data_IF_603106479123
#
_entry.id   IF_603106479123
#
_cell.length_a   1.000
_cell.length_b   1.000
_cell.length_c   1.000
_cell.angle_alpha   90.00
_cell.angle_beta   90.00
_cell.angle_gamma   90.00
#
_symmetry.space_group_name_H-M   'P 1'
#
loop_
_entity.id
_entity.type
_entity.pdbx_description
1 polymer ?
#
# COMPACT_ATOMS: atom_id res chain seq x y z
N UNK A 1 -6.81 -14.98 7.52
CA UNK A 1 -7.27 -13.82 6.18
C UNK A 1 -5.65 -13.28 5.82
N UNK A 2 -5.97 -12.99 4.16
CA UNK A 2 -4.85 -13.40 4.04
C UNK A 2 -4.20 -11.37 4.09
N UNK A 3 -3.11 -11.48 3.83
CA UNK A 3 -2.94 -10.05 3.39
C UNK A 3 -2.48 -9.17 2.02
N UNK A 4 -3.21 -7.78 2.19
CA UNK A 4 -3.07 -7.32 0.52
C UNK A 4 -1.72 -6.70 0.48
N UNK A 5 -0.86 -6.80 -0.92
CA UNK A 5 -0.05 -6.04 -1.77
C UNK A 5 -0.63 -5.76 -2.81
N UNK A 6 -0.44 -4.70 -3.16
CA UNK A 6 -0.32 -3.55 -4.49
C UNK A 6 0.88 -3.33 -5.12
N UNK A 7 0.52 -3.83 -6.65
CA UNK A 7 1.12 -3.26 -7.05
C UNK A 7 1.32 -1.51 -7.39
N UNK A 8 2.34 -0.77 -8.18
CA UNK A 8 2.15 0.70 -8.46
C UNK A 8 1.46 0.85 -9.52
N UNK A 9 0.73 0.05 -10.14
CA UNK A 9 0.10 0.03 -11.50
C UNK A 9 -1.20 0.44 -10.84
N UNK A 10 -1.76 -1.00 -10.02
CA UNK A 10 -2.48 -1.10 -9.65
C UNK A 10 -2.73 0.35 -7.98
N UNK A 11 -2.00 0.68 -7.57
CA UNK A 11 -2.51 1.64 -6.73
C UNK A 11 -2.51 2.79 -7.37
N UNK A 12 -1.88 3.25 -8.26
CA UNK A 12 -2.00 4.52 -9.45
C UNK A 12 -3.36 4.39 -9.78
N UNK A 13 -3.66 3.48 -10.18
CA UNK A 13 -4.81 3.56 -11.44
C UNK A 13 -6.55 3.56 -9.74
N UNK A 14 -6.19 3.27 -9.14
CA UNK A 14 -6.96 3.40 -7.92
C UNK A 14 -7.30 4.89 -7.39
N UNK A 15 -6.26 5.28 -7.35
CA UNK A 15 -6.27 6.37 -6.49
C UNK A 15 -6.67 7.84 -7.96
N UNK A 16 -6.80 7.27 -9.26
CA UNK A 16 -7.24 7.65 -10.54
C UNK A 16 -8.83 8.21 -10.50
N UNK A 17 -9.34 7.07 -9.52
CA UNK A 17 -11.22 6.83 -9.69
C UNK A 17 -11.73 8.11 -8.22
N UNK A 18 -12.91 8.49 -8.83
CA UNK A 18 -13.92 8.90 -7.59
C UNK A 18 -13.95 7.82 -6.69
N UNK A 19 -14.40 8.77 -4.92
CA UNK A 19 -14.13 7.99 -3.52
C UNK A 19 -15.34 6.27 -4.01
N UNK A 20 -16.58 6.74 -4.35
CA UNK A 20 -17.93 5.33 -4.62
C UNK A 20 -17.12 4.51 -5.09
N UNK A 21 -16.21 4.34 -6.35
CA UNK A 21 -15.32 3.39 -7.08
C UNK A 21 -14.32 2.82 -6.36
N UNK A 22 -13.41 3.82 -5.52
CA UNK A 22 -12.53 3.30 -4.69
C UNK A 22 -12.95 2.63 -3.58
N UNK A 23 -14.21 2.92 -3.26
CA UNK A 23 -14.64 2.25 -2.40
C UNK A 23 -15.11 0.53 -2.39
N UNK A 24 -16.12 0.69 -3.43
CA UNK A 24 -16.36 -0.68 -4.48
C UNK A 24 -15.05 -1.71 -4.66
N UNK A 25 -14.34 -0.97 -5.51
CA UNK A 25 -12.71 -1.85 -5.49
C UNK A 25 -12.28 -2.52 -4.24
N UNK A 26 -12.09 -1.78 -2.76
CA UNK A 26 -11.89 -2.07 -1.38
C UNK A 26 -12.46 -3.02 -1.05
N UNK A 27 -13.54 -2.94 -1.58
CA UNK A 27 -15.42 -4.41 -0.72
C UNK A 27 -14.54 -5.70 -1.73
N UNK A 28 -14.18 -5.14 -3.03
CA UNK A 28 -13.83 -6.24 -3.59
C UNK A 28 -12.49 -7.28 -3.39
N UNK A 29 -11.47 -6.28 -3.19
CA UNK A 29 -10.41 -6.25 -2.34
C UNK A 29 -10.86 -7.52 -1.03
N UNK A 30 -11.18 -6.95 -0.04
CA UNK A 30 -11.50 -7.66 0.91
C UNK A 30 -11.94 -8.84 1.38
N UNK A 31 -12.94 -9.07 -0.56
CA UNK A 31 -14.10 -10.46 -0.24
C UNK A 31 -12.46 -11.63 -1.16
N UNK A 32 -11.75 -10.93 -1.85
CA UNK A 32 -10.73 -11.91 -2.41
C UNK A 32 -10.21 -11.96 -1.10
N UNK A 33 -9.12 -11.23 0.18
CA UNK A 33 -9.09 -11.59 1.04
C UNK A 33 -9.05 -12.52 1.99
N UNK A 34 -10.50 -12.88 1.91
CA UNK A 34 -11.01 -13.90 3.02
C UNK A 34 -10.80 -15.25 2.26
N UNK A 35 -10.61 -15.84 1.31
CA UNK A 35 -10.29 -16.81 0.25
C UNK A 35 -9.75 -16.64 -1.01
N UNK A 36 -8.54 -16.38 -1.51
CA UNK A 36 -8.45 -15.81 -2.87
C UNK A 36 -8.29 -16.73 -3.43
N UNK A 37 -8.17 -18.28 -3.04
CA UNK A 37 -8.35 -19.56 -3.96
C UNK A 37 -9.23 -20.30 -4.54
N UNK A 38 -10.69 -19.43 -4.37
CA UNK A 38 -11.89 -19.77 -4.78
C UNK A 38 -11.92 -20.24 -6.24
N UNK A 39 -12.35 -20.46 -6.51
CA UNK A 39 -12.58 -21.15 -7.94
C UNK A 39 -13.10 -20.26 -9.11
N UNK A 40 -14.45 -19.43 -8.72
CA UNK A 40 -15.13 -18.55 -9.29
C UNK A 40 -13.96 -17.59 -9.50
N UNK A 41 -12.56 -17.20 -8.92
CA UNK A 41 -11.85 -16.53 -9.57
C UNK A 41 -10.68 -17.19 -10.62
N UNK A 42 -11.02 -18.35 -11.05
CA UNK A 42 -10.15 -18.63 -12.14
C UNK A 42 -10.63 -18.41 -13.66
N UNK A 43 -9.76 -18.47 -14.40
CA UNK A 43 -9.56 -18.42 -15.57
C UNK A 43 -8.31 -19.10 -16.19
N UNK A 44 -8.83 -19.75 -17.12
CA UNK A 44 -7.66 -21.20 -17.20
C UNK A 44 -6.58 -20.29 -18.10
N UNK A 45 -7.23 -18.95 -19.13
CA UNK A 45 -5.99 -18.29 -20.15
C UNK A 45 -5.62 -17.29 -19.25
N UNK A 46 -5.96 -17.04 -17.95
CA UNK A 46 -5.69 -15.96 -17.16
C UNK A 46 -4.16 -16.74 -16.33
N UNK A 47 -3.79 -17.79 -16.17
CA UNK A 47 -3.03 -18.43 -15.37
C UNK A 47 -1.46 -18.10 -14.88
N UNK A 48 -1.00 -17.33 -14.04
CA UNK A 48 -1.45 -17.94 -13.10
C UNK A 48 -2.29 -16.81 -12.03
N UNK A 49 -2.69 -16.16 -13.24
CA UNK A 49 -3.46 -14.60 -12.42
C UNK A 49 -5.36 -15.38 -12.23
N UNK A 50 -5.41 -14.04 -11.55
CA UNK A 50 -7.18 -14.29 -11.49
C UNK A 50 -7.82 -13.21 -11.27
N UNK A 51 -9.33 -12.98 -11.42
CA UNK A 51 -10.01 -12.02 -11.20
C UNK A 51 -11.05 -11.70 -10.21
N UNK A 52 -11.40 -11.01 -10.22
CA UNK A 52 -12.40 -10.38 -9.05
C UNK A 52 -13.46 -9.28 -9.80
N UNK A 53 -14.39 -9.62 -10.10
CA UNK A 53 -15.27 -8.09 -9.82
C UNK A 53 -15.72 -7.63 -8.91
N UNK A 54 -15.83 -6.04 -9.24
CA UNK A 54 -16.69 -4.98 -8.01
C UNK A 54 -18.00 -4.79 -8.23
N UNK A 55 -18.52 -3.95 -7.21
CA UNK A 55 -19.99 -4.32 -7.35
C UNK A 55 -20.09 -3.38 -8.84
N UNK A 56 -19.65 -2.20 -8.94
CA UNK A 56 -19.06 -2.05 -10.66
C UNK A 56 -19.07 -3.15 -11.34
N UNK A 57 -19.58 -3.51 -12.45
CA UNK A 57 -19.15 -4.51 -13.24
C UNK A 57 -18.40 -4.06 -14.53
N UNK A 58 -18.48 -2.85 -14.54
CA UNK A 58 -17.59 -2.09 -15.34
C UNK A 58 -16.47 -2.46 -15.29
N UNK A 59 -15.85 -3.00 -13.89
CA UNK A 59 -14.38 -3.04 -13.51
C UNK A 59 -14.47 -4.24 -13.06
N UNK A 60 -12.90 -4.88 -13.10
CA UNK A 60 -12.14 -6.05 -13.75
C UNK A 60 -11.00 -5.48 -12.35
N UNK A 61 -10.74 -6.62 -11.21
CA UNK A 61 -9.39 -6.59 -10.17
C UNK A 61 -8.81 -7.75 -10.85
N UNK A 62 -7.29 -7.90 -11.05
CA UNK A 62 -6.65 -9.14 -11.26
C UNK A 62 -4.91 -9.13 -10.09
N UNK A 63 -5.21 -9.91 -9.84
CA UNK A 63 -4.38 -10.59 -8.72
C UNK A 63 -3.69 -12.30 -9.07
N UNK A 64 -3.14 -12.55 -7.82
CA UNK A 64 -2.15 -13.59 -7.74
C UNK A 64 -2.00 -13.84 -6.39
N UNK A 65 -2.34 -14.82 -5.75
CA UNK A 65 -1.97 -15.70 -4.29
C UNK A 65 -0.82 -15.99 -4.30
N UNK A 66 -0.13 -15.54 -3.25
CA UNK A 66 1.06 -15.68 -2.99
C UNK A 66 1.35 -16.93 -1.34
N UNK A 67 1.29 -18.14 -1.65
CA UNK A 67 0.75 -19.18 -1.15
C UNK A 67 1.52 -19.31 0.46
N UNK A 68 2.84 -18.90 0.05
CA UNK A 68 4.02 -19.35 1.24
C UNK A 68 4.42 -18.44 1.91
N UNK A 69 3.57 -17.12 1.68
CA UNK A 69 3.80 -15.72 2.28
C UNK A 69 2.20 -15.69 2.83
N UNK A 70 1.12 -16.53 2.71
CA UNK A 70 -0.16 -15.70 3.21
C UNK A 70 -0.56 -14.39 2.29
N UNK A 71 -0.43 -14.01 1.45
CA UNK A 71 -0.25 -12.88 1.11
C UNK A 71 -0.88 -12.71 -0.68
N UNK A 72 -1.81 -11.61 -0.75
CA UNK A 72 -2.64 -11.56 -2.34
C UNK A 72 -2.01 -10.26 -3.12
N UNK A 73 -0.96 -10.72 -3.61
CA UNK A 73 -0.67 -9.32 -5.15
C UNK A 73 -1.96 -8.77 -5.95
N UNK A 74 -2.17 -7.76 -5.70
CA UNK A 74 -3.05 -7.05 -6.31
C UNK A 74 -2.76 -6.59 -7.53
N UNK A 75 -2.47 -6.90 -9.18
CA UNK A 75 -1.49 -6.90 -10.11
C UNK A 75 -2.03 -5.54 -10.66
N UNK A 76 -3.46 -5.31 -11.38
CA UNK A 76 -3.99 -4.29 -12.40
C UNK A 76 -5.21 -4.55 -11.62
N UNK A 77 -5.93 -3.24 -12.29
CA UNK A 77 -7.46 -2.95 -12.00
C UNK A 77 -7.81 -2.16 -13.21
N UNK A 78 -8.62 -2.43 -14.31
CA UNK A 78 -8.89 -1.78 -15.77
C UNK A 78 -9.46 -0.32 -15.49
N UNK A 79 -9.51 0.44 -16.17
CA UNK A 79 -10.10 1.68 -16.56
C UNK A 79 -10.92 1.87 -17.16
N UNK A 80 -11.10 2.98 -17.45
CA UNK A 80 -12.61 3.09 -18.10
C UNK A 80 -12.51 3.27 -19.90
N UNK A 81 -10.89 3.07 -20.24
CA UNK A 81 -10.41 3.21 -21.42
C UNK A 81 -10.98 1.75 -22.24
N UNK A 82 -10.40 0.35 -20.98
CA UNK A 82 -10.75 -1.10 -20.92
C UNK A 82 -12.00 -1.49 -20.53
N UNK A 83 -13.08 -1.32 -20.38
CA UNK A 83 -14.05 -1.70 -19.49
C UNK A 83 -14.08 -2.99 -18.93
N UNK A 84 -14.44 -3.65 -18.49
CA UNK A 84 -15.58 -4.82 -18.45
C UNK A 84 -16.31 -4.56 -19.27
N UNK A 85 -16.94 -5.53 -20.08
CA UNK A 85 -18.05 -5.82 -20.99
C UNK A 85 -18.70 -7.31 -20.94
N UNK A 86 -19.64 -7.83 -20.00
CA UNK A 86 -20.31 -8.86 -20.22
C UNK A 86 -21.43 -9.28 -21.62
N UNK A 87 -21.73 -8.05 -22.73
CA UNK A 87 -22.38 -8.21 -23.70
C UNK A 87 -21.79 -8.59 -24.79
N UNK A 88 -20.51 -8.89 -25.30
CA UNK A 88 -20.00 -9.15 -26.30
C UNK A 88 -19.93 -10.41 -26.66
N UNK A 89 -21.34 -10.40 -28.16
CA UNK A 89 -21.73 -11.77 -28.10
C UNK A 89 -20.54 -12.46 -28.68
N UNK A 90 -19.22 -12.22 -29.52
CA UNK A 90 -18.87 -12.60 -29.85
C UNK A 90 -16.91 -11.78 -30.28
N UNK A 91 -16.57 -11.33 -28.45
CA UNK A 91 -15.17 -10.55 -28.56
C UNK A 91 -14.86 -10.88 -27.15
N UNK A 92 -13.28 -10.99 -27.03
CA UNK A 92 -12.51 -11.01 -25.89
C UNK A 92 -12.61 -9.64 -25.34
N UNK A 93 -13.65 -9.78 -23.96
CA UNK A 93 -13.33 -8.37 -22.81
C UNK A 93 -12.63 -7.97 -22.83
N UNK A 94 -12.03 -6.21 -23.54
CA UNK A 94 -11.49 -5.52 -23.59
C UNK A 94 -10.66 -4.93 -22.04
N UNK A 95 -10.72 -5.33 -20.79
CA UNK A 95 -10.13 -5.51 -19.69
C UNK A 95 -9.15 -6.16 -19.92
N UNK A 96 -9.83 -8.02 -20.31
CA UNK A 96 -8.92 -9.45 -20.47
C UNK A 96 -7.95 -8.99 -21.77
N UNK A 97 -8.42 -8.54 -23.00
CA UNK A 97 -7.80 -8.25 -23.97
C UNK A 97 -6.44 -7.03 -23.16
N UNK A 98 -6.58 -5.81 -22.86
CA UNK A 98 -5.46 -5.60 -22.40
C UNK A 98 -4.66 -5.76 -21.45
N UNK A 99 -5.39 -6.65 -19.93
CA UNK A 99 -4.31 -7.38 -19.07
C UNK A 99 -3.11 -8.36 -20.08
N UNK A 100 -4.07 -9.17 -21.34
CA UNK A 100 -2.85 -10.20 -21.70
C UNK A 100 -2.04 -9.12 -22.23
N UNK A 101 -2.18 -8.39 -23.21
CA UNK A 101 -1.01 -7.36 -24.10
C UNK A 101 -0.11 -6.81 -22.37
N UNK A 102 -0.75 -6.72 -21.33
CA UNK A 102 0.16 -5.90 -20.33
C UNK A 102 1.37 -6.95 -19.79
N UNK A 103 0.47 -8.25 -19.90
CA UNK A 103 1.61 -9.60 -19.42
C UNK A 103 2.56 -10.03 -20.41
N UNK A 104 1.95 -10.13 -21.23
CA UNK A 104 2.95 -10.59 -22.80
C UNK A 104 4.05 -9.66 -22.82
N UNK A 105 3.53 -8.27 -23.12
CA UNK A 105 4.89 -7.07 -22.81
C UNK A 105 5.47 -7.18 -21.25
N UNK A 106 5.45 -7.88 -20.72
CA UNK A 106 6.21 -7.67 -19.18
C UNK A 106 6.16 -6.26 -18.90
N UNK A 107 5.18 -6.14 -18.75
CA UNK A 107 4.81 -4.41 -18.26
C UNK A 107 4.11 -4.62 -16.75
N UNK A 108 3.69 -5.86 -16.39
CA UNK A 108 2.59 -5.96 -15.32
C UNK A 108 4.20 -6.27 -14.29
N UNK A 109 4.25 -5.75 -12.52
CA UNK A 109 5.16 -5.76 -11.85
C UNK A 109 4.69 -6.96 -11.73
N UNK A 110 5.49 -7.65 -10.93
CA UNK A 110 5.95 -9.24 -10.34
C UNK A 110 6.50 -8.81 -9.00
N UNK A 111 5.49 -9.98 -8.15
CA UNK A 111 6.06 -9.87 -6.71
C UNK A 111 7.14 -10.10 -6.07
N UNK A 112 7.07 -8.50 -5.16
CA UNK A 112 8.87 -8.58 -4.91
C UNK A 112 8.94 -7.68 -3.81
N UNK A 113 8.67 -8.86 -2.53
CA UNK A 113 8.83 -8.38 -1.51
C UNK A 113 9.64 -6.81 -1.12
N UNK A 114 10.89 -6.81 -1.23
CA UNK A 114 11.85 -5.64 -0.81
C UNK A 114 11.54 -4.18 -1.73
N UNK A 115 10.23 -4.84 -2.80
CA UNK A 115 10.04 -3.50 -3.80
C UNK A 115 8.51 -3.50 -3.38
N UNK A 116 7.81 -3.42 -2.96
CA UNK A 116 6.32 -3.64 -2.51
C UNK A 116 5.64 -3.19 -1.36
N UNK A 117 6.41 -4.15 -0.43
CA UNK A 117 6.16 -4.23 1.04
C UNK A 117 7.10 -3.10 1.49
N UNK A 118 8.13 -2.91 0.91
CA UNK A 118 9.68 -2.00 1.30
C UNK A 118 10.36 -2.22 2.23
N UNK A 119 11.93 -1.65 2.12
CA UNK A 119 12.99 -2.46 3.29
C UNK A 119 13.20 -1.14 3.83
N UNK A 120 13.57 -1.63 5.02
CA UNK A 120 14.08 -0.60 6.08
C UNK A 120 15.75 -0.79 6.06
N UNK A 121 16.01 0.60 6.10
CA UNK A 121 17.95 0.55 6.03
C UNK A 121 18.10 1.78 7.11
N UNK A 122 18.59 1.19 8.06
CA UNK A 122 18.97 1.86 9.67
C UNK A 122 20.47 2.76 8.97
N UNK A 123 20.58 3.71 8.00
CA UNK A 123 22.01 4.51 8.07
C UNK A 123 22.60 5.06 8.72
N UNK A 124 23.42 4.97 9.51
CA UNK A 124 24.57 5.83 10.39
C UNK A 124 24.79 7.16 9.68
N UNK A 125 24.93 8.39 10.48
CA UNK A 125 25.41 9.73 9.26
C UNK A 125 26.29 10.31 10.49
N UNK A 126 27.45 10.62 10.46
CA UNK A 126 28.50 10.91 11.46
C UNK A 126 27.96 12.25 12.13
N UNK A 127 26.97 13.17 11.98
CA UNK A 127 26.49 14.33 12.60
C UNK A 127 24.40 13.78 13.22
N UNK A 128 24.22 12.23 12.29
CA UNK A 128 22.96 11.88 13.13
C UNK A 128 22.73 10.25 13.39
N UNK A 129 22.84 9.67 14.21
CA UNK A 129 23.30 8.19 14.26
C UNK A 129 22.53 7.44 13.97
N UNK A 130 20.83 7.73 13.65
CA UNK A 130 19.80 6.99 13.36
C UNK A 130 19.28 7.96 11.86
N UNK A 131 19.35 7.48 10.57
CA UNK A 131 18.97 7.78 9.55
C UNK A 131 17.99 6.70 8.59
N UNK A 132 16.88 7.25 9.03
CA UNK A 132 16.14 5.59 8.40
C UNK A 132 16.04 6.42 6.87
N UNK A 133 15.98 5.43 6.27
CA UNK A 133 15.67 5.19 4.54
C UNK A 133 14.59 3.96 4.59
N UNK A 134 13.56 4.40 4.26
CA UNK A 134 12.70 3.36 3.79
C UNK A 134 12.61 3.18 1.84
N UNK A 135 12.72 2.25 1.67
CA UNK A 135 12.62 2.21 0.35
C UNK A 135 11.21 1.32 -0.20
N UNK A 136 10.32 1.71 -1.15
CA UNK A 136 9.20 0.80 -1.76
C UNK A 136 8.63 2.01 -3.49
N UNK A 137 8.56 1.18 -3.87
CA UNK A 137 8.69 1.35 -5.96
C UNK A 137 9.94 1.82 -6.74
N UNK A 138 10.64 2.19 -5.85
CA UNK A 138 11.82 2.47 -6.20
C UNK A 138 11.58 3.81 -5.17
N UNK A 139 10.95 4.42 -4.96
CA UNK A 139 10.85 5.80 -4.02
C UNK A 139 11.69 5.54 -2.34
N UNK A 140 12.42 6.59 -2.10
CA UNK A 140 12.71 6.35 -0.87
C UNK A 140 12.43 7.97 0.41
N UNK A 141 11.62 7.80 1.23
CA UNK A 141 11.72 8.22 2.01
C UNK A 141 12.53 8.06 3.00
N UNK A 142 13.10 9.34 3.73
CA UNK A 142 14.16 9.60 4.47
C UNK A 142 13.75 10.39 5.51
N UNK A 143 14.29 9.89 6.67
CA UNK A 143 13.99 9.80 7.98
C UNK A 143 14.75 10.52 9.07
N UNK A 144 14.61 11.74 9.69
CA UNK A 144 15.62 11.56 10.92
C UNK A 144 14.99 10.85 12.22
N UNK A 145 15.80 10.14 12.61
CA UNK A 145 15.56 9.61 14.00
C UNK A 145 16.15 10.79 14.71
N UNK A 146 15.47 11.57 15.27
CA UNK A 146 16.14 12.29 16.39
C UNK A 146 15.98 11.42 18.27
N UNK A 147 17.14 10.88 18.74
CA UNK A 147 16.87 10.58 20.22
C UNK A 147 16.96 12.44 21.03
N UNK A 148 15.51 12.38 21.96
CA UNK A 148 15.36 13.38 22.74
C UNK A 148 16.48 13.70 24.18
N UNK A 149 17.51 12.35 23.64
CA UNK A 149 18.10 12.10 24.92
C UNK A 149 18.02 11.50 26.27
N UNK A 150 16.35 10.86 26.53
CA UNK A 150 16.10 10.94 27.51
C UNK A 150 15.38 9.22 27.34
N UNK A 151 14.35 9.67 26.23
CA UNK A 151 13.44 8.09 26.13
C UNK A 151 12.91 8.05 25.14
N UNK A 152 12.81 9.13 23.94
CA UNK A 152 12.27 8.72 22.57
C UNK A 152 12.93 8.92 21.48
N UNK A 153 12.30 8.11 20.67
CA UNK A 153 12.83 8.53 18.93
C UNK A 153 11.68 9.32 18.43
N UNK A 154 12.07 10.28 17.61
CA UNK A 154 11.06 11.23 17.00
C UNK A 154 11.71 11.02 15.44
N UNK A 155 10.45 10.99 14.58
CA UNK A 155 10.61 11.04 13.21
C UNK A 155 10.51 12.52 12.48
N UNK A 156 11.35 12.99 11.96
CA UNK A 156 10.62 13.96 10.94
C UNK A 156 11.31 13.80 9.09
N UNK A 157 10.30 13.99 8.65
CA UNK A 157 10.37 13.67 7.13
C UNK A 157 11.34 14.70 6.78
N UNK A 158 12.21 15.02 5.87
CA UNK A 158 12.88 15.99 5.39
C UNK A 158 12.98 16.29 3.84
N UNK A 159 12.46 14.76 2.77
CA UNK A 159 12.68 15.49 1.48
C UNK A 159 11.91 13.93 0.78
N UNK A 160 10.69 14.51 -0.33
CA UNK A 160 10.58 13.57 -1.15
C UNK A 160 10.36 14.47 -2.47
N UNK A 161 10.38 13.89 -3.66
CA UNK A 161 10.32 14.32 -5.12
C UNK A 161 8.85 14.34 -5.70
N UNK A 162 8.53 13.14 -5.34
CA UNK A 162 7.09 13.49 -5.55
C UNK A 162 5.68 12.93 -4.79
N UNK A 163 4.66 14.11 -4.62
CA UNK A 163 4.30 13.60 -3.23
C UNK A 163 2.47 12.78 -3.55
N UNK A 164 2.48 12.38 -4.66
CA UNK A 164 0.97 11.83 -4.77
C UNK A 164 1.32 9.99 -4.43
N UNK A 165 2.61 10.09 -4.62
CA UNK A 165 2.94 8.60 -4.24
C UNK A 165 3.43 8.04 -2.34
N UNK A 166 3.04 9.30 -1.65
CA UNK A 166 3.09 9.03 -0.10
C UNK A 166 2.59 8.43 0.45
N UNK A 167 1.42 7.93 0.41
CA UNK A 167 0.52 8.06 0.99
C UNK A 167 0.35 6.79 1.58
N UNK A 168 0.28 5.64 0.48
CA UNK A 168 0.53 4.36 0.54
C UNK A 168 2.11 3.85 1.56
N UNK A 169 3.21 4.89 1.44
CA UNK A 169 4.35 4.32 1.18
C UNK A 169 4.61 5.08 3.38
N UNK A 170 4.24 6.27 3.28
CA UNK A 170 3.81 6.36 4.95
C UNK A 170 3.25 5.65 5.89
N UNK A 171 1.80 5.16 5.58
CA UNK A 171 1.05 4.31 6.37
C UNK A 171 2.04 3.04 6.30
N UNK A 172 2.45 2.24 5.12
CA UNK A 172 3.45 1.04 5.60
C UNK A 172 4.56 1.65 6.13
N UNK A 173 5.46 2.43 6.12
CA UNK A 173 6.62 3.11 6.56
C UNK A 173 6.16 3.23 8.28
N UNK A 174 5.44 4.06 8.69
CA UNK A 174 4.73 3.97 10.53
C UNK A 174 4.97 2.52 10.41
N UNK A 175 3.73 2.02 10.04
CA UNK A 175 2.89 0.43 10.72
C UNK A 175 5.15 -0.82 10.60
N UNK A 176 5.67 -0.57 9.99
CA UNK A 176 6.92 -0.72 9.86
C UNK A 176 8.00 -0.49 10.64
N UNK A 177 8.00 0.92 10.82
CA UNK A 177 9.07 1.22 12.12
C UNK A 177 8.35 1.06 13.55
N UNK A 178 6.84 0.80 13.63
CA UNK A 178 6.44 0.21 14.81
C UNK A 178 6.66 -0.88 14.78
N UNK A 179 6.89 -1.64 13.50
CA UNK A 179 6.76 -3.38 14.52
C UNK A 179 8.01 -3.92 14.91
N UNK A 180 9.32 -2.72 14.23
CA UNK A 180 10.45 -2.86 14.29
C UNK A 180 10.62 -2.25 15.60
N UNK A 181 10.12 -1.01 15.98
CA UNK A 181 10.41 -0.81 17.48
C UNK A 181 9.85 -1.94 18.77
N UNK A 182 9.09 -2.30 18.44
CA UNK A 182 7.74 -3.68 19.00
C UNK A 182 8.97 -4.43 19.26
N UNK A 183 9.31 -5.15 18.34
CA UNK A 183 10.28 -6.27 18.20
C UNK A 183 11.50 -5.82 18.80
N UNK A 184 12.24 -4.80 19.27
CA UNK A 184 12.90 -4.54 19.99
C UNK A 184 12.60 -4.09 21.30
N UNK A 185 11.27 -4.02 21.85
CA UNK A 185 11.12 -3.64 23.07
C UNK A 185 11.14 -2.23 23.45
N UNK A 186 11.36 -1.29 22.48
CA UNK A 186 11.72 -0.05 22.47
C UNK A 186 10.66 0.88 22.47
N UNK A 187 10.82 1.93 23.36
CA UNK A 187 9.80 3.10 22.88
C UNK A 187 10.11 4.06 21.60
N UNK A 188 8.48 4.22 21.42
CA UNK A 188 8.86 5.12 19.81
C UNK A 188 7.62 6.20 19.85
N UNK A 189 8.10 7.47 19.60
CA UNK A 189 7.29 8.60 18.80
C UNK A 189 7.07 9.08 18.21
N UNK A 190 5.94 9.21 16.95
CA UNK A 190 6.00 9.67 15.58
C UNK A 190 5.35 11.05 15.84
N UNK A 191 6.04 12.00 16.02
CA UNK A 191 5.72 13.40 16.12
C UNK A 191 5.29 14.18 13.99
N UNK A 192 3.92 15.09 14.45
CA UNK A 192 3.64 15.90 13.56
C UNK A 192 3.48 16.99 13.77
N UNK A 193 3.67 17.97 13.00
CA UNK A 193 3.65 19.20 13.57
C UNK A 193 2.51 19.83 12.99
N UNK A 194 1.05 20.63 13.92
CA UNK A 194 0.34 20.71 13.73
C UNK A 194 -0.06 21.72 12.70
N UNK A 195 -1.09 21.57 11.30
CA UNK A 195 -1.17 22.22 10.54
C UNK A 195 -1.64 21.46 9.03
N UNK A 196 -1.14 20.39 8.99
CA UNK A 196 -1.23 19.22 7.83
C UNK A 196 -2.77 18.37 8.33
N UNK A 197 -3.69 18.72 7.89
CA UNK A 197 -5.08 18.01 8.53
C UNK A 197 -5.03 16.81 7.47
N UNK A 198 -4.87 16.85 6.37
CA UNK A 198 -4.97 15.68 5.28
C UNK A 198 -3.84 14.46 6.18
N UNK A 199 -3.02 15.08 6.83
CA UNK A 199 -1.89 14.14 7.31
C UNK A 199 -2.51 13.47 8.27
N UNK A 200 -2.57 13.81 9.39
CA UNK A 200 -4.10 13.62 10.57
C UNK A 200 -4.94 12.58 9.99
N UNK A 201 -5.75 13.23 9.19
CA UNK A 201 -6.93 12.50 8.71
C UNK A 201 -6.36 11.03 7.99
N UNK A 202 -4.86 10.94 7.65
CA UNK A 202 -4.81 9.83 7.21
C UNK A 202 -4.14 8.79 7.93
N UNK A 203 -3.47 9.49 9.32
CA UNK A 203 -2.84 8.38 9.60
C UNK A 203 -4.30 8.32 10.96
N UNK A 204 -5.26 8.55 11.43
CA UNK A 204 -6.64 7.95 11.98
C UNK A 204 -7.32 7.36 10.78
N UNK A 205 -6.89 7.34 9.52
CA UNK A 205 -7.43 6.21 8.60
C UNK A 205 -6.22 4.96 8.57
N UNK A 206 -5.10 4.87 8.85
CA UNK A 206 -4.34 3.90 8.44
C UNK A 206 -3.42 3.59 9.52
N UNK A 207 -3.78 4.16 10.91
CA UNK A 207 -3.23 4.00 12.24
C UNK A 207 -3.94 3.07 12.81
N UNK A 208 -3.69 1.78 13.15
CA UNK A 208 -4.65 1.28 14.09
C UNK A 208 -4.94 1.95 15.49
N UNK A 209 -6.03 2.88 16.03
CA UNK A 209 -6.27 3.26 17.04
C UNK A 209 -5.93 2.34 18.37
N UNK A 210 -5.86 1.15 18.31
CA UNK A 210 -5.68 0.12 19.31
C UNK A 210 -4.58 0.31 20.03
N UNK A 211 -3.40 0.78 19.24
CA UNK A 211 -2.00 0.65 20.06
C UNK A 211 -0.86 2.12 20.18
N UNK A 212 -1.90 2.91 19.63
CA UNK A 212 -1.29 4.29 19.30
C UNK A 212 -1.96 5.62 20.71
N UNK A 213 -1.06 6.05 21.41
CA UNK A 213 -1.91 7.09 22.20
C UNK A 213 -1.52 8.31 21.75
N UNK A 214 -2.43 9.46 20.95
CA UNK A 214 -2.54 10.15 20.77
C UNK A 214 -2.79 11.56 21.67
N UNK A 215 -1.57 12.32 21.62
CA UNK A 215 -1.37 13.53 22.49
C UNK A 215 -1.08 14.78 21.38
N UNK A 216 -1.63 15.67 22.26
CA UNK A 216 -0.89 17.37 21.55
C UNK A 216 0.12 17.82 22.67
N UNK A 217 1.25 18.56 21.91
CA UNK A 217 2.26 18.93 23.03
C UNK A 217 3.15 19.99 22.19
N UNK A 218 2.71 21.38 22.82
CA UNK A 218 3.45 22.53 22.18
C UNK A 218 3.34 22.50 20.47
N UNK A 219 1.84 22.37 19.72
CA UNK A 219 1.29 22.48 18.82
C UNK A 219 1.86 21.41 17.96
N UNK A 220 2.43 20.08 18.47
CA UNK A 220 2.70 19.23 17.44
C UNK A 220 1.62 17.98 18.08
N UNK A 221 1.09 16.86 17.07
CA UNK A 221 0.52 15.80 17.58
C UNK A 221 1.62 14.98 17.62
N UNK A 222 1.67 13.92 19.00
CA UNK A 222 2.57 13.24 19.28
C UNK A 222 1.45 11.79 19.15
N UNK A 223 1.95 10.56 18.16
CA UNK A 223 1.72 9.43 18.36
C UNK A 223 2.54 8.41 19.13
N UNK A 224 1.93 7.87 20.33
CA UNK A 224 3.57 6.87 21.13
C UNK A 224 2.83 5.61 20.76
N UNK A 225 3.78 4.78 21.02
CA UNK A 225 3.53 3.08 21.07
C UNK A 225 4.26 2.75 22.79
#
# INVERSE_FOLDING_TARGET
MWNAVYSKIFSKTIRGFHFSRQEDIQKAVARVLVNPEIDGYKRIYLSPYRQEHPTDKTLTIFFVPIKSAGKVFFVWVNDDNHPHNTHKNHGEDPCVKEFKRLRDSKSLEEYSEAFHEGSFTIVPRPNAPKFLKFEKYGASVHANILYDGVTHYSLAIVTLNNLSDLFDHYAQFIQKTREHFISQNEPFEFRVFSGDTQFEDLLQQNIDHQHWKKRIDHGQIIFSI
#
